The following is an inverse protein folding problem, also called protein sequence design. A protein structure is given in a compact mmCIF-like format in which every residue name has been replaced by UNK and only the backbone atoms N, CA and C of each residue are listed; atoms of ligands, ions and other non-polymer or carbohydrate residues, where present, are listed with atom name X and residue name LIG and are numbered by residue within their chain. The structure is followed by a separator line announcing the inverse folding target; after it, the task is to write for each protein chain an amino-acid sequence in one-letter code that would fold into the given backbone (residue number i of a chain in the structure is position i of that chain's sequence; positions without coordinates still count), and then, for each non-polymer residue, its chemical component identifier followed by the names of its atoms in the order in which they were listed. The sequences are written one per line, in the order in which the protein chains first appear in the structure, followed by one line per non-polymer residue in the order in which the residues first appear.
data_IF_956386499907
#
_entry.id   IF_956386499907
#
_cell.length_a   1.000
_cell.length_b   1.000
_cell.length_c   1.000
_cell.angle_alpha   90.00
_cell.angle_beta   90.00
_cell.angle_gamma   90.00
#
_symmetry.space_group_name_H-M   'P 1'
#
loop_
_entity.id
_entity.type
_entity.pdbx_description
1 polymer ?
#
# COMPACT_ATOMS: atom_id res chain seq x y z
N UNK A 1 2.81 -30.64 3.47
CA UNK A 1 3.66 -29.16 4.21
C UNK A 1 2.33 -28.45 5.39
N UNK A 2 2.25 -29.16 6.41
CA UNK A 2 1.13 -28.62 6.74
C UNK A 2 1.09 -26.82 7.22
N UNK A 3 0.10 -26.22 7.06
CA UNK A 3 0.39 -24.52 7.33
C UNK A 3 0.05 -23.80 6.14
N UNK A 4 0.18 -23.84 4.84
CA UNK A 4 -0.09 -22.87 3.41
C UNK A 4 -1.11 -23.12 2.99
N UNK A 5 -2.83 -24.09 3.54
CA UNK A 5 -3.50 -24.35 2.71
C UNK A 5 -4.36 -23.01 2.38
N UNK A 6 -4.12 -21.82 3.24
CA UNK A 6 -4.85 -20.58 3.25
C UNK A 6 -4.09 -19.64 2.75
N UNK A 7 -2.63 -19.79 1.77
CA UNK A 7 -1.99 -18.97 0.58
C UNK A 7 -2.58 -19.16 -0.19
N UNK A 8 -2.77 -18.03 -0.63
CA UNK A 8 -3.29 -18.02 -2.72
C UNK A 8 -2.15 -18.53 -3.21
N UNK A 9 -2.48 -19.21 -4.01
CA UNK A 9 -0.90 -19.88 -5.15
C UNK A 9 -1.35 -18.67 -6.26
N UNK A 10 -0.75 -17.37 -5.71
CA UNK A 10 -0.40 -16.84 -6.89
C UNK A 10 0.43 -16.76 -8.41
N UNK A 11 0.51 -16.41 -9.44
CA UNK A 11 1.79 -16.62 -9.78
C UNK A 11 2.46 -15.74 -9.75
N UNK A 12 3.78 -16.03 -10.29
CA UNK A 12 5.14 -15.59 -9.61
C UNK A 12 4.89 -14.13 -10.20
N UNK A 13 4.51 -13.73 -11.84
CA UNK A 13 4.67 -12.18 -12.09
C UNK A 13 3.73 -11.08 -10.71
N UNK A 14 2.96 -11.68 -9.90
CA UNK A 14 2.29 -10.92 -9.12
C UNK A 14 3.44 -10.37 -8.41
N UNK A 15 4.58 -11.34 -7.65
CA UNK A 15 5.22 -10.61 -7.26
C UNK A 15 5.85 -9.86 -7.85
N UNK A 16 6.72 -10.15 -8.80
CA UNK A 16 7.16 -9.00 -9.83
C UNK A 16 6.85 -7.62 -9.96
N UNK A 17 4.86 -7.29 -9.81
CA UNK A 17 4.40 -6.52 -9.90
C UNK A 17 4.68 -5.67 -8.40
N UNK A 18 4.57 -6.09 -7.74
CA UNK A 18 4.82 -5.94 -5.91
C UNK A 18 6.36 -5.24 -5.95
N UNK A 19 7.31 -6.04 -6.43
CA UNK A 19 8.69 -5.67 -6.53
C UNK A 19 8.88 -4.19 -7.66
N UNK A 20 7.60 -4.26 -8.63
CA UNK A 20 8.00 -3.07 -9.37
C UNK A 20 7.53 -1.83 -8.70
N UNK A 21 5.94 -1.86 -7.66
CA UNK A 21 5.38 -0.83 -6.74
C UNK A 21 6.35 -0.20 -5.96
N UNK A 22 7.53 -1.51 -5.05
CA UNK A 22 8.01 -0.51 -4.15
C UNK A 22 8.87 -0.21 -4.46
N UNK A 23 9.99 0.01 -5.81
CA UNK A 23 11.07 0.05 -6.73
C UNK A 23 10.27 1.67 -6.88
N UNK A 24 9.03 1.77 -7.41
CA UNK A 24 8.46 3.11 -8.30
C UNK A 24 7.80 3.80 -7.29
N UNK A 25 7.78 3.09 -5.89
CA UNK A 25 7.38 4.17 -4.66
C UNK A 25 8.52 5.04 -4.06
N UNK A 26 9.87 3.64 -3.76
CA UNK A 26 11.12 5.00 -3.73
C UNK A 26 11.33 5.78 -4.35
N UNK A 27 11.27 5.78 -5.91
CA UNK A 27 11.57 7.07 -6.37
C UNK A 27 10.43 8.21 -6.38
N UNK A 28 9.41 7.71 -5.67
CA UNK A 28 8.45 9.02 -5.93
C UNK A 28 9.06 9.34 -4.49
N UNK A 29 9.10 8.61 -3.47
CA UNK A 29 9.46 9.04 -2.08
C UNK A 29 10.49 10.01 -2.39
N UNK A 30 11.89 9.79 -2.94
CA UNK A 30 12.69 10.60 -3.58
C UNK A 30 12.59 12.12 -3.95
N UNK A 31 11.80 11.75 -5.03
CA UNK A 31 11.62 12.74 -5.82
C UNK A 31 10.19 13.71 -4.85
N UNK A 32 9.55 13.68 -3.76
CA UNK A 32 8.61 14.15 -3.23
C UNK A 32 9.43 14.99 -2.05
N UNK A 33 10.45 14.48 -1.38
CA UNK A 33 10.71 14.41 -0.23
C UNK A 33 11.97 15.88 -0.96
N UNK A 34 13.22 15.59 -2.10
CA UNK A 34 13.47 16.59 -3.05
C UNK A 34 12.06 17.66 -3.20
N UNK A 35 10.90 17.81 -3.77
CA UNK A 35 10.07 18.58 -4.03
C UNK A 35 9.67 19.78 -2.21
N UNK A 36 9.50 18.58 -1.36
CA UNK A 36 9.21 19.26 0.06
C UNK A 36 10.56 20.06 0.56
N UNK A 37 11.91 20.06 0.11
CA UNK A 37 13.10 20.48 0.32
C UNK A 37 12.67 22.17 0.02
N UNK A 38 12.11 22.26 -1.02
CA UNK A 38 11.92 23.30 -2.09
C UNK A 38 11.12 24.22 -1.63
N UNK A 39 9.67 23.80 -1.61
CA UNK A 39 8.22 23.87 -1.90
C UNK A 39 7.17 22.87 -1.30
N UNK A 40 6.69 22.96 0.25
CA UNK A 40 5.85 21.89 0.53
C UNK A 40 4.67 22.64 0.03
N UNK A 41 3.82 22.38 -0.43
CA UNK A 41 2.37 22.03 -0.90
C UNK A 41 1.39 20.50 -0.60
N UNK A 42 0.09 20.85 -0.66
CA UNK A 42 -0.69 19.91 -0.03
C UNK A 42 -0.62 18.71 -0.96
N UNK A 43 -0.32 18.85 -2.36
CA UNK A 43 -0.19 17.86 -2.86
C UNK A 43 1.37 16.66 -2.58
N UNK A 44 2.02 17.55 -2.84
CA UNK A 44 3.37 16.96 -2.51
C UNK A 44 3.43 16.01 -1.03
N UNK A 45 3.32 16.66 -0.32
CA UNK A 45 3.12 15.95 1.42
C UNK A 45 2.02 15.34 1.35
N UNK A 46 0.80 15.20 0.10
CA UNK A 46 0.10 13.76 0.07
C UNK A 46 0.54 12.93 -0.62
N UNK A 47 1.96 13.24 -1.25
CA UNK A 47 2.75 12.37 -2.41
C UNK A 47 3.06 11.69 -1.74
N UNK A 48 4.45 12.47 -0.70
CA UNK A 48 5.26 11.58 0.13
C UNK A 48 5.19 10.93 1.33
N UNK A 49 3.51 11.03 1.53
CA UNK A 49 2.99 10.05 2.87
C UNK A 49 2.43 8.98 2.06
N UNK A 50 1.49 8.99 0.69
CA UNK A 50 1.18 8.16 -0.04
C UNK A 50 2.38 6.98 -0.65
N UNK A 51 3.66 7.86 -1.19
CA UNK A 51 4.86 6.59 -1.40
C UNK A 51 5.26 5.88 -0.38
N UNK A 52 5.15 6.96 1.05
CA UNK A 52 5.61 6.09 2.48
C UNK A 52 4.77 4.97 2.51
N UNK A 53 3.10 5.04 2.46
CA UNK A 53 2.34 3.99 2.98
C UNK A 53 2.24 2.90 2.11
N UNK A 54 2.39 3.66 0.54
CA UNK A 54 2.49 1.88 -0.47
C UNK A 54 4.40 1.37 -0.11
N UNK A 55 5.24 1.53 0.85
CA UNK A 55 6.36 0.98 0.73
C UNK A 55 6.12 -0.13 1.71
N UNK A 56 5.38 0.37 3.21
CA UNK A 56 4.74 -0.48 4.34
C UNK A 56 3.98 -1.57 3.37
N UNK A 57 3.02 -1.04 2.74
CA UNK A 57 2.13 -2.01 2.40
C UNK A 57 2.79 -3.35 1.63
N UNK A 58 3.68 -2.51 0.52
CA UNK A 58 4.58 -3.96 -0.54
C UNK A 58 5.01 -4.56 0.74
N UNK A 59 5.97 -4.13 1.39
CA UNK A 59 6.89 -4.60 2.20
C UNK A 59 5.99 -5.88 3.09
N UNK A 60 5.26 -5.41 3.70
CA UNK A 60 4.28 -6.45 4.33
C UNK A 60 3.73 -7.84 3.55
N UNK A 61 3.69 -7.04 1.75
CA UNK A 61 2.58 -8.26 1.22
C UNK A 61 3.95 -9.21 0.59
N UNK A 62 5.17 -8.97 0.49
CA UNK A 62 6.22 -9.43 0.02
C UNK A 62 6.57 -10.59 0.85
N UNK A 63 6.93 -9.97 2.17
CA UNK A 63 7.04 -10.48 3.09
C UNK A 63 5.87 -12.00 3.96
N UNK A 64 4.53 -11.45 3.62
CA UNK A 64 3.68 -12.53 3.72
C UNK A 64 3.68 -12.98 2.70
N UNK A 65 4.16 -13.22 1.82
CA UNK A 65 4.14 -14.17 1.14
C UNK A 65 5.19 -15.11 0.76
N UNK A 66 6.20 -14.50 0.87
CA UNK A 66 7.38 -15.28 0.80
C UNK A 66 8.40 -15.49 2.06
N UNK A 67 8.36 -14.86 3.16
CA UNK A 67 9.52 -15.40 4.58
C UNK A 67 8.31 -15.66 5.20
N UNK A 68 7.17 -15.30 5.97
CA UNK A 68 6.35 -15.54 7.06
C UNK A 68 4.48 -15.73 6.58
N UNK A 69 4.58 -17.06 5.91
CA UNK A 69 3.03 -17.12 5.79
C UNK A 69 2.08 -17.31 6.81
N UNK A 70 2.41 -17.40 8.01
CA UNK A 70 1.50 -17.09 9.71
C UNK A 70 1.22 -15.75 9.23
N UNK A 71 1.93 -14.73 8.43
CA UNK A 71 1.20 -13.35 8.95
C UNK A 71 0.23 -13.53 7.74
N UNK A 72 -0.60 -14.23 6.81
CA UNK A 72 -0.83 -13.65 5.43
C UNK A 72 -2.58 -14.14 5.56
N UNK A 73 -3.02 -12.83 5.45
CA UNK A 73 -4.28 -12.28 5.49
C UNK A 73 -4.87 -12.04 4.18
N UNK A 74 -5.31 -12.75 3.12
CA UNK A 74 -6.01 -12.37 1.76
C UNK A 74 -6.70 -11.12 1.83
N UNK A 75 -7.58 -10.92 3.32
CA UNK A 75 -8.72 -9.63 3.13
C UNK A 75 -7.66 -8.53 3.38
N UNK A 76 -6.82 -8.81 4.45
CA UNK A 76 -6.09 -7.23 4.98
C UNK A 76 -5.01 -6.84 3.50
N UNK A 77 -4.85 -8.11 2.45
CA UNK A 77 -4.17 -7.68 1.69
C UNK A 77 -4.99 -6.93 0.41
N UNK A 78 -6.33 -7.06 -0.04
CA UNK A 78 -7.33 -6.84 -0.42
C UNK A 78 -7.37 -5.36 -0.16
N UNK A 79 -7.76 -5.60 1.32
CA UNK A 79 -8.41 -3.93 1.90
C UNK A 79 -7.45 -2.56 1.92
N UNK A 80 -5.40 -3.30 1.90
CA UNK A 80 -4.77 -2.76 1.64
C UNK A 80 -4.61 -2.10 0.32
N UNK A 81 -4.70 -3.13 -0.88
CA UNK A 81 -4.90 -2.22 -2.47
C UNK A 81 -5.96 -1.74 -2.42
N UNK A 82 -7.11 -1.80 -1.93
CA UNK A 82 -7.99 -0.72 -2.35
C UNK A 82 -7.35 0.60 -1.77
N UNK A 83 -7.28 0.41 -0.39
CA UNK A 83 -6.81 2.00 0.26
C UNK A 83 -5.52 2.40 -0.64
N UNK A 84 -4.34 1.85 -1.45
CA UNK A 84 -3.21 2.40 -2.32
C UNK A 84 -3.92 2.55 -3.10
N UNK A 85 -4.52 2.30 -3.75
CA UNK A 85 -6.00 2.64 -4.94
C UNK A 85 -6.28 4.11 -5.04
N UNK A 86 -7.00 4.13 -3.61
CA UNK A 86 -8.09 5.56 -3.00
C UNK A 86 -6.79 6.69 -2.88
N UNK A 87 -5.90 6.21 -2.50
CA UNK A 87 -4.31 7.48 -1.88
C UNK A 87 -3.76 7.93 -3.08
N UNK A 88 -3.84 6.88 -4.17
CA UNK A 88 -2.97 7.18 -5.24
C UNK A 88 -3.91 8.33 -6.34
N UNK A 89 -5.20 7.49 -6.74
CA UNK A 89 -5.52 8.56 -7.78
C UNK A 89 -5.93 9.93 -6.91
N UNK A 90 -6.34 10.17 -5.57
CA UNK A 90 -6.35 11.51 -5.04
C UNK A 90 -4.97 12.40 -5.21
N UNK A 91 -4.08 11.63 -4.77
CA UNK A 91 -2.18 12.00 -4.78
C UNK A 91 -1.81 12.47 -6.04
N UNK A 92 -2.12 11.65 -6.89
CA UNK A 92 -1.11 12.12 -8.30
C UNK A 92 -2.29 12.82 -8.98
N UNK A 93 -3.19 13.40 -8.93
CA UNK A 93 -4.26 14.01 -9.41
C UNK A 93 -3.88 15.40 -8.67
N UNK A 94 -4.21 15.57 -7.43
CA UNK A 94 -3.70 16.77 -6.58
C UNK A 94 -2.28 17.41 -7.47
N UNK A 95 -1.51 16.55 -7.15
CA UNK A 95 -0.24 17.20 -7.27
C UNK A 95 -0.02 17.28 -8.93
N UNK A 96 -0.51 16.70 -9.71
CA UNK A 96 -0.77 16.95 -11.38
C UNK A 96 -1.51 18.40 -11.28
N UNK A 97 -2.16 19.05 -10.74
CA UNK A 97 -3.14 19.68 -10.40
C UNK A 97 -2.43 21.30 -10.55
N UNK A 98 -1.86 21.11 -9.32
CA UNK A 98 -0.94 22.00 -8.44
C UNK A 98 0.40 22.04 -9.32
N UNK A 99 0.68 21.43 -9.92
CA UNK A 99 2.46 21.29 -11.28
C UNK A 99 1.84 21.92 -11.99
N UNK A 100 0.77 21.51 -12.60
CA UNK A 100 -0.08 22.34 -13.91
C UNK A 100 -0.45 23.81 -13.71
N UNK A 101 -0.84 24.25 -12.38
CA UNK A 101 -1.21 25.48 -11.94
C UNK A 101 0.20 26.13 -11.60
N UNK A 102 1.18 25.62 -11.42
CA UNK A 102 2.56 26.16 -11.53
C UNK A 102 3.09 26.59 -12.99
N UNK A 103 2.76 27.94 -13.06
CA UNK A 103 3.07 28.75 -14.19
C UNK A 103 4.47 29.21 -13.94
N UNK A 104 5.30 29.37 -14.90
CA UNK A 104 6.52 30.43 -14.98
C UNK A 104 5.85 31.90 -14.95
N UNK A 105 6.12 32.95 -14.43
CA UNK A 105 5.84 33.99 -14.35
C UNK A 105 6.51 34.27 -15.17
N UNK A 106 6.62 34.36 -16.88
CA UNK A 106 7.27 34.94 -17.94
C UNK A 106 7.51 36.31 -17.78
N UNK A 107 8.29 37.00 -17.24
CA UNK A 107 8.03 38.17 -17.16
C UNK A 107 8.10 39.19 -18.85
N UNK A 108 6.38 39.20 -18.98
CA UNK A 108 6.34 39.83 -20.32
C UNK A 108 6.05 41.44 -19.96
N UNK A 109 6.34 41.99 -18.79
CA UNK A 109 6.63 43.53 -18.59
C UNK A 109 8.45 43.35 -17.70
N UNK A 110 8.66 44.57 -18.38
CA UNK A 110 10.13 45.12 -17.79
C UNK A 110 10.30 45.60 -16.50
N UNK A 111 10.57 45.60 -15.06
CA UNK A 111 10.24 46.47 -14.22
C UNK A 111 10.83 47.48 -14.22
N UNK A 112 12.28 47.84 -14.38
CA UNK A 112 12.65 48.75 -13.96
C UNK A 112 14.12 48.44 -15.42
N UNK A 113 14.50 48.99 -16.11
CA UNK A 113 15.93 49.39 -16.82
C UNK A 113 17.26 50.53 -16.31
N UNK A 114 18.39 49.68 -16.09
CA UNK A 114 19.46 50.21 -15.63
C UNK A 114 20.45 49.78 -16.51
N UNK A 115 21.53 50.82 -17.30
CA UNK A 115 22.32 50.93 -18.69
C UNK A 115 22.06 49.47 -19.60
N UNK A 116 20.55 49.65 -19.79
CA UNK A 116 20.27 49.63 -21.49
C UNK A 116 19.74 47.55 -20.99
N UNK A 117 19.89 47.11 -19.36
CA UNK A 117 19.35 45.64 -18.84
C UNK A 117 18.19 46.22 -18.54
N UNK A 118 17.11 45.07 -18.69
CA UNK A 118 15.95 45.17 -18.33
C UNK A 118 15.84 44.04 -16.76
N UNK A 119 15.61 44.62 -15.86
CA UNK A 119 15.15 43.79 -14.59
C UNK A 119 13.87 43.55 -14.79
N UNK A 120 13.30 42.45 -14.33
CA UNK A 120 12.23 41.39 -14.24
C UNK A 120 11.58 41.24 -12.47
N UNK A 121 10.59 42.14 -12.06
CA UNK A 121 10.47 42.01 -10.97
C UNK A 121 9.78 40.61 -10.51
N UNK A 122 10.22 39.46 -9.91
CA UNK A 122 9.73 38.33 -9.36
C UNK A 122 8.35 38.78 -8.37
N UNK A 123 6.95 37.92 -9.14
CA UNK A 123 5.89 38.53 -8.68
C UNK A 123 6.07 38.34 -7.02
N UNK A 124 5.25 39.59 -6.70
CA UNK A 124 4.99 39.72 -5.33
C UNK A 124 4.41 38.53 -4.64
N UNK A 125 4.12 37.55 -5.03
CA UNK A 125 3.35 36.16 -4.62
C UNK A 125 4.72 35.06 -4.34
N UNK A 126 5.65 35.49 -5.05
CA UNK A 126 6.89 34.61 -4.69
C UNK A 126 8.04 35.45 -4.18
N UNK A 127 7.74 36.93 -3.65
CA UNK A 127 8.27 38.24 -2.39
C UNK A 127 9.48 36.76 -1.08
N UNK A 128 8.10 36.05 -0.75
CA UNK A 128 8.36 35.35 0.34
C UNK A 128 9.46 34.08 0.25
N UNK A 129 9.00 33.46 -1.46
CA UNK A 129 10.03 32.39 -1.72
C UNK A 129 11.48 32.71 -2.04
N UNK A 130 12.16 33.61 -1.50
CA UNK A 130 13.47 34.65 -2.15
C UNK A 130 14.61 33.64 -1.69
N UNK A 131 14.80 32.66 -0.56
CA UNK A 131 15.74 32.44 0.26
C UNK A 131 16.08 30.88 0.05
N UNK A 132 15.36 30.12 -1.37
CA UNK A 132 15.96 28.65 -1.67
C UNK A 132 16.29 28.90 -2.71
N UNK A 133 17.51 29.03 -3.22
CA UNK A 133 18.35 29.90 -4.06
C UNK A 133 19.11 28.60 -4.55
N UNK A 134 19.30 27.43 -5.18
CA UNK A 134 19.94 26.11 -4.98
C UNK A 134 19.08 25.33 -6.73
N UNK A 135 17.86 25.40 -6.74
CA UNK A 135 17.65 24.65 -8.46
C UNK A 135 16.67 25.80 -9.14
N UNK A 136 16.64 25.25 -10.54
CA UNK A 136 16.18 25.88 -11.66
C UNK A 136 14.38 25.23 -11.56
N UNK A 137 13.58 26.60 -11.59
CA UNK A 137 11.87 26.34 -11.56
C UNK A 137 11.64 25.19 -12.50
N UNK A 138 12.48 25.09 -14.21
CA UNK A 138 12.09 24.16 -14.42
C UNK A 138 12.11 22.69 -14.25
N UNK A 139 13.52 22.91 -13.90
CA UNK A 139 13.73 21.38 -12.74
C UNK A 139 13.18 20.76 -11.89
N UNK A 140 12.61 22.06 -11.04
CA UNK A 140 11.35 21.30 -10.06
C UNK A 140 10.00 21.09 -10.72
N UNK A 141 9.92 22.14 -11.47
CA UNK A 141 8.49 21.45 -12.24
C UNK A 141 8.24 20.19 -12.71
N UNK A 142 9.78 20.06 -13.54
CA UNK A 142 9.90 18.55 -14.40
C UNK A 142 9.73 17.33 -12.99
N UNK A 143 10.44 17.76 -11.81
CA UNK A 143 10.59 16.88 -11.36
C UNK A 143 9.70 16.68 -10.60
N UNK A 144 8.52 17.76 -10.06
CA UNK A 144 7.13 17.30 -9.67
C UNK A 144 6.15 16.70 -10.58
N UNK A 145 6.24 17.02 -11.74
CA UNK A 145 5.36 16.43 -13.15
C UNK A 145 5.70 14.91 -13.19
N UNK A 146 7.36 15.00 -13.08
CA UNK A 146 7.95 13.13 -12.90
C UNK A 146 7.28 12.60 -11.76
N UNK A 147 6.84 12.83 -10.81
CA UNK A 147 6.04 12.19 -9.40
C UNK A 147 4.94 11.95 -9.57
N UNK A 148 4.04 13.00 -10.11
CA UNK A 148 2.72 12.92 -10.84
C UNK A 148 2.43 11.73 -11.68
N UNK A 149 3.21 11.22 -12.62
CA UNK A 149 3.21 10.34 -13.59
C UNK A 149 3.59 9.58 -13.49
N UNK A 150 4.64 9.31 -11.99
CA UNK A 150 5.17 7.80 -11.90
C UNK A 150 3.71 7.27 -10.87
N UNK A 151 3.24 8.21 -9.94
CA UNK A 151 2.11 8.18 -8.72
C UNK A 151 0.65 7.74 -10.21
N UNK A 152 0.56 8.59 -10.99
CA UNK A 152 -0.62 7.76 -11.95
C UNK A 152 -0.07 6.38 -12.37
N UNK A 153 1.54 5.81 -12.61
CA UNK A 153 1.87 4.33 -12.83
C UNK A 153 1.67 3.08 -11.96
N UNK A 154 1.94 4.05 -10.12
CA UNK A 154 1.28 3.45 -8.99
C UNK A 154 0.11 2.93 -9.16
N UNK A 155 -0.97 3.89 -9.51
CA UNK A 155 -1.97 3.68 -9.28
C UNK A 155 -3.06 2.52 -10.48
N UNK A 156 -2.11 2.96 -11.59
CA UNK A 156 -2.43 1.55 -12.47
C UNK A 156 -1.78 -0.33 -11.86
N UNK A 157 -0.52 0.08 -11.63
CA UNK A 157 0.07 -1.21 -10.65
C UNK A 157 -1.03 -1.72 -9.82
N UNK A 158 -1.60 -0.53 -8.96
CA UNK A 158 -2.25 -1.13 -7.95
C UNK A 158 -3.75 -1.93 -7.92
N UNK A 159 -4.72 -1.56 -9.71
CA UNK A 159 -5.41 -1.67 -9.88
C UNK A 159 -5.23 -2.98 -10.57
N UNK A 160 -4.06 -3.18 -11.41
CA UNK A 160 -3.76 -4.92 -12.27
C UNK A 160 -3.55 -5.43 -10.99
N UNK A 161 -2.89 -5.32 -9.56
CA UNK A 161 -2.25 -6.78 -8.82
C UNK A 161 -3.96 -6.23 -7.71
N UNK A 162 -5.25 -5.57 -7.85
CA UNK A 162 -5.89 -5.86 -7.04
C UNK A 162 -7.13 -6.83 -7.70
N UNK A 163 -7.12 -6.51 -9.20
CA UNK A 163 -8.28 -7.33 -10.32
C UNK A 163 -7.69 -8.66 -10.30
N UNK A 164 -6.00 -8.82 -10.12
CA UNK A 164 -5.35 -10.10 -9.95
C UNK A 164 -5.75 -11.13 -8.84
N UNK A 165 -5.66 -10.00 -7.51
CA UNK A 165 -5.78 -10.87 -6.56
C UNK A 165 -7.23 -11.42 -6.38
N UNK A 166 -7.83 -10.50 -6.66
CA UNK A 166 -9.55 -10.77 -6.59
C UNK A 166 -9.67 -11.72 -7.49
N UNK A 167 -9.83 -12.05 -8.67
CA UNK A 167 -9.75 -13.45 -9.33
C UNK A 167 -9.32 -14.59 -8.91
N UNK A 168 -8.14 -14.45 -8.39
CA UNK A 168 -7.80 -15.33 -7.99
C UNK A 168 -8.09 -16.15 -6.30
N UNK A 169 -8.48 -14.76 -5.34
CA UNK A 169 -9.37 -14.82 -4.79
C UNK A 169 -10.70 -15.51 -4.37
N UNK A 170 -11.58 -14.96 -5.55
CA UNK A 170 -12.70 -15.77 -6.19
C UNK A 170 -12.53 -17.82 -6.35
N UNK A 171 -11.61 -17.52 -6.89
CA UNK A 171 -11.60 -18.98 -7.28
C UNK A 171 -11.17 -19.32 -6.15
N UNK A 172 -10.23 -19.36 -5.29
CA UNK A 172 -9.93 -20.02 -3.95
C UNK A 172 -10.90 -20.17 -3.33
N UNK A 173 -12.05 -19.18 -3.00
CA UNK A 173 -12.98 -19.11 -1.93
C UNK A 173 -14.15 -20.26 -2.85
N UNK A 174 -14.30 -20.95 -4.27
CA UNK A 174 -15.06 -21.53 -4.97
C UNK A 174 -14.54 -23.32 -4.58
N UNK A 175 -13.16 -22.72 -3.95
CA UNK A 175 -12.40 -23.84 -3.82
C UNK A 175 -12.55 -24.68 -2.72
N UNK A 176 -13.32 -24.07 -1.22
CA UNK A 176 -13.36 -23.71 -0.09
C UNK A 176 -12.67 -23.88 0.82
N UNK A 177 -11.43 -22.82 0.15
CA UNK A 177 -10.06 -22.35 1.11
C UNK A 177 -10.35 -21.26 1.63
N UNK A 178 -9.90 -21.22 3.19
CA UNK A 178 -10.16 -20.38 4.47
C UNK A 178 -9.26 -19.28 4.80
N UNK A 179 -9.08 -17.97 5.43
CA UNK A 179 -8.56 -16.73 5.60
C UNK A 179 -7.10 -17.23 6.46
N UNK A 180 -7.15 -18.27 7.11
CA UNK A 180 -6.25 -18.14 8.36
C UNK A 180 -5.46 -19.86 7.92
N UNK A 181 -4.40 -19.48 8.58
CA UNK A 181 -3.71 -21.12 8.47
C UNK A 181 -4.52 -21.75 9.77
N UNK A 182 -5.21 -23.20 8.90
CA UNK A 182 -6.15 -24.22 10.13
C UNK A 182 -5.54 -24.13 11.12
N UNK A 183 -6.02 -23.72 12.20
CA UNK A 183 -5.32 -24.12 13.59
C UNK A 183 -5.32 -25.75 13.75
N UNK A 184 -3.90 -26.28 14.11
CA UNK A 184 -3.77 -27.12 14.06
C UNK A 184 -5.27 -28.42 14.73
N UNK A 185 -6.12 -28.64 14.06
CA UNK A 185 -7.17 -29.14 14.57
C UNK A 185 -7.01 -29.34 16.42
N UNK A 186 -8.11 -28.33 16.86
CA UNK A 186 -8.09 -29.14 18.40
C UNK A 186 -9.00 -30.25 18.21
N UNK A 187 -7.55 -31.23 18.92
CA UNK A 187 -8.35 -32.70 18.48
C UNK A 187 -9.89 -32.63 19.36
N UNK A 188 -10.60 -33.26 18.35
CA UNK A 188 -12.41 -34.08 19.40
C UNK A 188 -11.77 -34.29 20.75
N UNK A 189 -12.11 -33.54 21.73
CA UNK A 189 -12.14 -34.15 22.85
C UNK A 189 -13.23 -35.47 23.00
N UNK A 190 -12.59 -36.44 22.48
CA UNK A 190 -13.27 -37.30 22.25
C UNK A 190 -12.65 -38.19 23.42
N UNK A 191 -13.50 -37.52 25.55
CA UNK A 191 -12.68 -38.52 25.98
C UNK A 191 -13.58 -39.78 26.15
N UNK A 192 -13.45 -40.91 26.06
CA UNK A 192 -14.23 -42.21 26.03
C UNK A 192 -14.78 -42.15 27.59
N UNK A 193 -15.91 -41.68 28.16
CA UNK A 193 -16.28 -42.53 29.33
C UNK A 193 -16.55 -43.75 29.59
N UNK A 194 -15.75 -43.89 30.61
CA UNK A 194 -15.34 -45.43 31.14
C UNK A 194 -16.72 -45.92 31.51
N UNK A 195 -16.79 -47.15 30.59
CA UNK A 195 -18.06 -47.91 30.90
C UNK A 195 -18.15 -49.06 32.36
N UNK A 196 -18.48 -47.98 33.37
CA UNK A 196 -18.37 -49.00 34.77
C UNK A 196 -18.50 -50.63 34.24
N UNK A 197 -17.59 -51.38 34.76
CA UNK A 197 -18.08 -52.45 34.87
C UNK A 197 -19.92 -53.21 35.42
N UNK A 198 -19.99 -53.60 34.58
CA UNK A 198 -21.50 -54.32 35.51
C UNK A 198 -20.94 -55.58 36.74
N UNK A 199 -21.60 -55.16 37.55
CA UNK A 199 -21.68 -55.59 38.88
C UNK A 199 -23.03 -57.42 39.04
N UNK A 200 -22.34 -58.40 38.88
CA UNK A 200 -23.27 -59.59 39.15
C UNK A 200 -24.30 -59.69 39.69
N UNK A 201 -25.52 -60.62 39.68
CA UNK A 201 -26.94 -60.28 40.40
C UNK A 201 -26.45 -61.32 41.55
N UNK A 202 -26.30 -60.93 43.25
CA UNK A 202 -26.40 -61.18 43.83
C UNK A 202 -27.58 -61.37 44.80
N UNK A 203 -28.11 -62.89 44.72
CA UNK A 203 -29.46 -63.48 45.71
C UNK A 203 -29.56 -62.88 46.89
N UNK A 204 -30.55 -62.19 46.85
CA UNK A 204 -30.99 -62.08 48.76
C UNK A 204 -31.68 -63.10 49.75
N UNK A 205 -30.84 -63.71 50.94
CA UNK A 205 -31.55 -64.28 51.31
C UNK A 205 -32.67 -63.87 52.08
N UNK A 206 -34.07 -65.03 52.52
CA UNK A 206 -34.96 -64.98 53.14
C UNK A 206 -34.39 -64.97 54.41
N UNK A 207 -35.77 -63.56 55.06
CA UNK A 207 -35.58 -64.02 56.54
C UNK A 207 -36.49 -65.04 57.13
N UNK A 208 -36.67 -66.07 58.41
CA UNK A 208 -37.20 -66.89 58.80
C UNK A 208 -38.17 -66.23 60.13
N UNK A 209 -39.47 -66.75 60.19
CA UNK A 209 -40.40 -66.41 60.98
C UNK A 209 -40.51 -65.09 61.67
#
# INVERSE_FOLDING_TARGET
MAGRDHLLVLPPFVLAFRILQLVTAVVILGLSAYGVTFLSFDGDDLTLFTALATMIITVYIIVAETAAPIIYNYWAILGLDIFAIVFWIISFSLLASEVAAYQIVTYTECSYSYAGVCYYKRSRALEHLAKRDTTNVYTYRNAMAAASGLGGLEFILFVVTLVMTGIWLHRHRLAGGHCTPARAAAAPQTEPKPEAPAQPQGEYPVAPA
#
